data_IF_592889294226
#
_entry.id   IF_592889294226
#
_cell.length_a   1.000
_cell.length_b   1.000
_cell.length_c   1.000
_cell.angle_alpha   90.00
_cell.angle_beta   90.00
_cell.angle_gamma   90.00
#
_symmetry.space_group_name_H-M   'P 1'
#
loop_
_entity.id
_entity.type
_entity.pdbx_description
1 polymer ?
#
# COMPACT_ATOMS: atom_id res chain seq x y z
N UNK A 1 -6.70 19.31 27.30
CA UNK A 1 -5.71 18.14 26.87
C UNK A 1 -5.09 18.41 25.24
N UNK A 2 -4.08 17.91 25.36
CA UNK A 2 -3.00 18.41 24.13
C UNK A 2 -3.68 17.83 23.22
N UNK A 3 -4.45 17.19 22.13
CA UNK A 3 -4.29 16.85 20.60
C UNK A 3 -4.31 17.65 19.92
N UNK A 4 -2.55 16.88 20.03
CA UNK A 4 -1.97 16.82 18.73
C UNK A 4 -2.33 16.12 17.67
N UNK A 5 -3.81 16.44 16.83
CA UNK A 5 -4.19 15.32 16.28
C UNK A 5 -3.51 16.05 14.60
N UNK A 6 -2.23 15.76 14.75
CA UNK A 6 -1.41 15.56 13.57
C UNK A 6 -1.43 14.06 12.92
N UNK A 7 -3.13 14.04 12.67
CA UNK A 7 -3.48 13.13 11.33
C UNK A 7 -2.60 13.33 10.16
N UNK A 8 -1.74 12.61 10.04
CA UNK A 8 -0.99 12.21 8.88
C UNK A 8 -1.53 12.35 7.82
N UNK A 9 -1.64 12.75 6.35
CA UNK A 9 -2.37 12.75 5.41
C UNK A 9 -2.54 11.76 4.62
N UNK A 10 -3.54 10.29 5.13
CA UNK A 10 -3.73 9.70 4.43
C UNK A 10 -4.35 9.47 3.09
N UNK A 11 -4.19 9.27 2.35
CA UNK A 11 -4.23 9.28 0.87
C UNK A 11 -5.16 8.08 0.67
N UNK A 12 -6.38 8.07 0.18
CA UNK A 12 -7.27 6.59 0.40
C UNK A 12 -7.38 6.42 -1.29
N UNK A 13 -7.03 5.09 -1.64
CA UNK A 13 -7.32 4.09 -2.93
C UNK A 13 -8.62 3.62 -2.67
N UNK A 14 -9.18 3.78 -4.12
CA UNK A 14 -10.64 2.81 -3.91
C UNK A 14 -10.67 1.39 -4.97
N UNK A 15 -9.65 1.91 -5.57
CA UNK A 15 -9.54 0.25 -6.97
C UNK A 15 -7.85 0.35 -6.55
N UNK A 16 -7.83 -0.90 -7.40
CA UNK A 16 -6.62 -1.21 -7.06
C UNK A 16 -6.02 -0.79 -8.36
N UNK A 17 -5.96 -0.37 -9.92
CA UNK A 17 -5.58 0.13 -10.82
C UNK A 17 -5.51 1.98 -10.05
N UNK A 18 -6.07 2.78 -9.33
CA UNK A 18 -5.61 3.81 -8.88
C UNK A 18 -4.42 3.79 -8.21
N UNK A 19 -4.00 2.70 -6.95
CA UNK A 19 -2.78 2.79 -5.99
C UNK A 19 -1.62 1.97 -7.06
N UNK A 20 -2.16 1.35 -7.92
CA UNK A 20 -0.79 0.52 -8.97
C UNK A 20 -0.11 1.44 -10.14
N UNK A 21 -1.33 3.19 -10.56
CA UNK A 21 -0.92 3.52 -11.75
C UNK A 21 -0.33 5.17 -10.39
N UNK A 22 -0.26 4.83 -9.04
CA UNK A 22 0.43 6.13 -8.00
C UNK A 22 1.66 5.55 -8.18
N UNK A 23 2.28 4.04 -7.75
CA UNK A 23 3.17 3.54 -7.52
C UNK A 23 3.97 3.40 -9.04
N UNK A 24 3.14 3.22 -9.70
CA UNK A 24 3.90 3.35 -11.17
C UNK A 24 4.36 4.76 -11.65
N UNK A 25 3.85 5.99 -11.13
CA UNK A 25 3.87 7.28 -11.56
C UNK A 25 5.44 7.27 -10.45
N UNK A 26 5.82 7.07 -9.50
CA UNK A 26 6.52 6.98 -8.52
C UNK A 26 8.29 6.68 -9.40
N UNK A 27 8.44 5.90 -10.21
CA UNK A 27 9.53 5.55 -10.91
C UNK A 27 10.10 5.19 -10.55
N UNK A 28 11.80 5.49 -10.47
CA UNK A 28 12.78 5.11 -9.48
C UNK A 28 12.62 5.86 -8.43
N UNK A 29 11.57 6.30 -7.35
CA UNK A 29 11.69 6.98 -6.28
C UNK A 29 11.84 5.28 -4.97
N UNK A 30 12.16 5.31 -3.97
CA UNK A 30 12.31 4.45 -3.07
C UNK A 30 11.88 5.32 -1.59
N UNK A 31 10.87 4.32 -1.30
CA UNK A 31 10.25 4.88 0.17
C UNK A 31 9.26 3.93 1.06
N UNK A 32 9.35 4.40 2.42
CA UNK A 32 8.32 3.51 3.22
C UNK A 32 6.80 4.09 3.04
N UNK A 33 6.14 2.92 3.53
CA UNK A 33 4.83 3.64 3.23
C UNK A 33 4.38 2.67 4.02
N UNK A 34 2.83 2.59 4.80
CA UNK A 34 1.99 1.88 5.87
C UNK A 34 0.81 1.62 4.97
N UNK A 35 0.29 0.33 4.77
CA UNK A 35 -0.81 0.32 4.09
C UNK A 35 -2.08 0.38 5.19
N UNK A 36 -3.67 0.83 5.41
CA UNK A 36 -4.63 0.54 6.22
C UNK A 36 -5.61 -0.43 5.66
N UNK A 37 -5.61 -1.95 5.47
CA UNK A 37 -6.89 -1.98 4.93
C UNK A 37 -7.94 -2.15 5.91
N UNK A 38 -9.08 -2.11 5.16
CA UNK A 38 -10.45 -2.03 6.28
C UNK A 38 -10.47 -3.17 7.12
N UNK A 39 -10.18 -4.48 6.77
CA UNK A 39 -10.45 -5.49 7.72
C UNK A 39 -8.40 -5.66 8.02
N UNK A 40 -8.34 -5.82 9.18
CA UNK A 40 -6.51 -6.30 9.70
C UNK A 40 -6.05 -5.26 10.51
N UNK A 41 -5.31 -5.59 10.49
CA UNK A 41 -4.00 -4.54 11.01
C UNK A 41 -3.63 -3.91 9.79
N UNK A 42 -2.46 -2.53 10.06
CA UNK A 42 -2.21 -1.83 9.53
C UNK A 42 -0.79 -2.59 9.40
N UNK A 43 -0.11 -2.12 8.10
CA UNK A 43 1.33 -3.04 7.71
C UNK A 43 2.18 -1.96 7.18
N UNK A 44 3.75 -2.12 7.12
CA UNK A 44 4.29 -1.42 6.74
C UNK A 44 5.18 -1.76 5.69
N UNK A 45 5.53 -1.48 4.38
CA UNK A 45 6.13 -1.59 3.19
C UNK A 45 7.19 -0.36 2.41
N UNK A 46 8.01 -1.37 2.18
CA UNK A 46 9.33 -0.60 1.60
C UNK A 46 8.72 -0.83 -0.04
N UNK A 47 8.96 0.30 -0.81
CA UNK A 47 8.63 0.73 -2.22
C UNK A 47 10.02 0.30 -2.81
N UNK A 48 11.01 -0.50 -3.70
CA UNK A 48 11.73 0.08 -4.84
C UNK A 48 11.59 0.15 -5.90
N UNK A 49 11.33 1.66 -6.29
CA UNK A 49 11.19 1.96 -7.48
C UNK A 49 11.88 1.04 -8.55
N UNK A 50 13.59 1.13 -8.59
CA UNK A 50 14.47 0.86 -9.24
C UNK A 50 13.61 -0.35 -9.67
N UNK A 51 13.75 -1.52 -8.66
CA UNK A 51 12.99 -2.67 -9.29
C UNK A 51 12.10 -3.22 -9.51
N UNK A 52 11.22 -1.83 -8.98
CA UNK A 52 9.36 -2.36 -8.89
C UNK A 52 8.95 -3.27 -8.01
N UNK A 53 9.54 -3.41 -6.64
CA UNK A 53 9.33 -4.42 -6.05
C UNK A 53 9.26 -3.56 -4.64
N UNK A 54 8.04 -4.63 -3.89
CA UNK A 54 7.68 -4.06 -2.60
C UNK A 54 7.47 -5.19 -1.65
N UNK A 55 8.24 -4.79 -0.45
CA UNK A 55 8.60 -5.60 0.51
C UNK A 55 8.01 -5.53 1.42
N UNK A 56 7.16 -6.43 2.45
CA UNK A 56 6.43 -6.20 3.66
C UNK A 56 7.74 -6.25 4.83
N UNK A 57 7.81 -5.37 5.65
CA UNK A 57 9.08 -5.22 6.47
C UNK A 57 8.87 -6.22 7.48
N UNK A 58 7.84 -6.64 8.35
CA UNK A 58 7.35 -7.79 9.29
C UNK A 58 8.21 -9.18 9.25
N UNK A 59 7.72 -9.88 7.45
CA UNK A 59 7.99 -11.67 7.34
C UNK A 59 8.91 -11.19 5.92
N UNK A 60 9.73 -10.17 5.34
CA UNK A 60 10.39 -9.69 4.19
C UNK A 60 9.40 -10.31 3.54
N UNK A 61 8.28 -10.39 2.73
CA UNK A 61 7.45 -11.11 1.89
C UNK A 61 7.36 -10.26 0.55
N UNK A 62 8.43 -10.84 -0.40
CA UNK A 62 8.37 -9.58 -1.61
C UNK A 62 7.02 -9.52 -2.58
N UNK A 63 6.94 -8.78 -3.13
CA UNK A 63 5.87 -8.53 -3.99
C UNK A 63 6.41 -8.04 -5.47
N UNK A 64 6.87 -9.12 -6.06
CA UNK A 64 7.41 -9.22 -7.63
C UNK A 64 6.96 -8.42 -9.04
N UNK A 65 5.71 -7.92 -8.72
CA UNK A 65 4.42 -6.93 -9.04
C UNK A 65 3.88 -6.21 -8.46
N UNK A 66 3.49 -5.13 -9.40
CA UNK A 66 2.47 -3.80 -8.53
C UNK A 66 1.29 -4.81 -8.13
N UNK A 67 1.00 -5.35 -9.15
CA UNK A 67 -0.41 -5.91 -9.47
C UNK A 67 -0.71 -7.23 -8.14
N UNK A 68 0.41 -7.96 -8.14
CA UNK A 68 0.46 -9.07 -6.28
C UNK A 68 0.00 -7.82 -5.44
N UNK A 69 0.87 -7.14 -5.49
CA UNK A 69 0.69 -6.20 -4.02
C UNK A 69 -0.39 -5.58 -4.13
N UNK A 70 -1.18 -4.76 -5.33
CA UNK A 70 -2.56 -4.07 -5.26
C UNK A 70 -3.03 -5.07 -4.85
N UNK A 71 -3.05 -6.50 -5.12
CA UNK A 71 -3.99 -7.67 -5.44
C UNK A 71 -4.48 -8.09 -3.41
N UNK A 72 -3.27 -8.00 -3.02
CA UNK A 72 -3.08 -8.25 -1.59
C UNK A 72 -3.77 -7.39 -0.73
N UNK A 73 -3.04 -5.91 -1.46
CA UNK A 73 -3.65 -4.90 -0.29
C UNK A 73 -5.12 -4.56 -0.14
N UNK A 74 -5.69 -5.39 -1.48
CA UNK A 74 -6.96 -5.19 -2.10
C UNK A 74 -8.11 -6.55 -1.50
N UNK A 75 -6.98 -7.32 -0.44
CA UNK A 75 -7.66 -8.40 -0.10
C UNK A 75 -8.67 -9.13 -1.06
N UNK A 76 -8.03 -9.57 -2.30
CA UNK A 76 -8.51 -10.00 -3.70
C UNK A 76 -9.06 -11.70 -3.39
N UNK A 77 -10.29 -12.04 -4.22
CA UNK A 77 -10.55 -13.36 -3.69
C UNK A 77 -9.79 -13.66 -5.16
N UNK A 78 -9.82 -15.35 -5.34
CA UNK A 78 -8.97 -16.59 -6.04
C UNK A 78 -9.36 -16.13 -7.58
N UNK A 79 -10.66 -15.34 -7.87
CA UNK A 79 -11.19 -14.51 -9.04
C UNK A 79 -10.15 -13.05 -9.70
N UNK A 80 -9.39 -12.71 -8.32
CA UNK A 80 -9.15 -11.37 -8.27
C UNK A 80 -9.81 -10.17 -8.36
N UNK A 81 -10.89 -10.37 -7.75
CA UNK A 81 -11.86 -9.10 -7.10
C UNK A 81 -11.53 -8.72 -5.94
N UNK A 82 -11.38 -7.51 -5.89
CA UNK A 82 -11.55 -7.03 -4.81
C UNK A 82 -12.81 -7.42 -3.23
N UNK A 83 -12.01 -7.85 -2.00
CA UNK A 83 -13.14 -7.68 -1.72
C UNK A 83 -13.12 -6.33 -0.33
N UNK A 84 -12.08 -5.32 -0.84
CA UNK A 84 -12.52 -4.16 -0.04
C UNK A 84 -12.36 -2.92 -0.61
N UNK A 85 -13.61 -1.84 -0.03
CA UNK A 85 -13.99 -0.43 -1.04
C UNK A 85 -12.78 0.26 -0.99
N UNK A 86 -12.04 0.35 -0.33
CA UNK A 86 -10.80 1.31 0.23
C UNK A 86 -9.62 0.57 1.06
N UNK A 87 -8.41 0.98 0.34
CA UNK A 87 -7.45 1.05 1.52
C UNK A 87 -6.99 2.66 2.19
N UNK A 88 -6.43 3.23 3.04
CA UNK A 88 -5.79 4.23 3.22
C UNK A 88 -4.39 3.82 3.23
N UNK A 89 -3.40 4.53 2.83
CA UNK A 89 -2.45 4.48 2.60
C UNK A 89 -1.20 5.96 3.20
N UNK A 90 -0.52 5.90 3.66
CA UNK A 90 0.57 6.57 4.71
C UNK A 90 2.08 6.74 4.23
N UNK A 91 2.52 7.92 3.67
CA UNK A 91 3.92 7.61 3.44
C UNK A 91 4.65 7.71 4.75
N UNK A 92 5.79 6.87 4.79
CA UNK A 92 6.61 7.05 6.40
C UNK A 92 8.07 7.57 5.80
N UNK A 93 7.59 8.61 6.34
CA UNK A 93 9.08 9.20 6.10
C UNK A 93 10.06 8.67 7.39
#
# INVERSE_FOLDING_TARGET
>A
MNIDNSSKPYLRFKTRDQLQSYLARAGHAEFDFRTHPIFGAPENFHYSGREKVITRENDQKFFDSLDDFTCYAFQCDAEGYSNTEYIDFELLN
#
